data_IF_149051865319
#
_entry.id   IF_149051865319
#
_cell.length_a   1.000
_cell.length_b   1.000
_cell.length_c   1.000
_cell.angle_alpha   90.00
_cell.angle_beta   90.00
_cell.angle_gamma   90.00
#
_symmetry.space_group_name_H-M   'P 1'
#
loop_
_entity.id
_entity.type
_entity.pdbx_description
1 polymer ?
#
# COMPACT_ATOMS: atom_id res chain seq x y z
N UNK A 1 -12.91 8.97 -21.95
CA UNK A 1 -12.71 7.99 -20.87
C UNK A 1 -14.02 8.55 -20.25
N UNK A 2 -14.86 7.48 -20.68
CA UNK A 2 -16.10 7.65 -19.36
C UNK A 2 -16.07 7.21 -18.54
N UNK A 3 -15.79 8.58 -17.61
CA UNK A 3 -15.75 8.19 -16.34
C UNK A 3 -17.17 7.95 -15.19
N UNK A 4 -18.24 7.92 -15.91
CA UNK A 4 -19.77 7.67 -15.67
C UNK A 4 -20.04 6.62 -15.04
N UNK A 5 -19.72 5.30 -16.21
CA UNK A 5 -20.02 3.85 -15.24
C UNK A 5 -19.30 3.34 -13.97
N UNK A 6 -17.84 3.97 -13.75
CA UNK A 6 -17.33 3.64 -12.50
C UNK A 6 -18.02 4.52 -11.25
N UNK A 7 -18.44 5.63 -11.37
CA UNK A 7 -19.12 6.40 -10.57
C UNK A 7 -20.85 5.83 -9.95
N UNK A 8 -21.23 5.45 -11.41
CA UNK A 8 -22.75 4.58 -10.47
C UNK A 8 -22.37 3.70 -9.93
N UNK A 9 -21.27 3.06 -10.44
CA UNK A 9 -21.29 1.42 -9.65
C UNK A 9 -20.60 1.77 -8.27
N UNK A 10 -19.69 2.57 -8.02
CA UNK A 10 -19.55 3.06 -6.55
C UNK A 10 -21.11 3.89 -5.71
N UNK A 11 -21.66 4.53 -6.39
CA UNK A 11 -22.88 4.46 -5.81
C UNK A 11 -23.87 3.70 -5.54
N UNK A 12 -24.15 2.43 -6.27
CA UNK A 12 -24.66 1.32 -5.83
C UNK A 12 -24.03 0.56 -4.77
N UNK A 13 -22.62 0.16 -4.68
CA UNK A 13 -22.14 -0.39 -3.49
C UNK A 13 -22.30 0.67 -2.22
N UNK A 14 -22.17 1.95 -2.20
CA UNK A 14 -22.00 2.67 -1.21
C UNK A 14 -23.39 2.75 -0.44
N UNK A 15 -24.47 3.02 -1.17
CA UNK A 15 -26.37 2.45 -1.06
C UNK A 15 -26.47 1.25 -0.29
N UNK A 16 -25.32 -0.08 -0.62
CA UNK A 16 -25.60 -1.20 0.69
C UNK A 16 -24.84 -1.03 1.43
N UNK A 17 -24.23 -0.40 2.00
CA UNK A 17 -23.05 0.01 3.11
C UNK A 17 -24.44 0.67 4.43
N UNK A 18 -23.86 0.17 5.67
CA UNK A 18 -24.22 1.02 7.27
C UNK A 18 -23.72 2.39 6.77
N UNK A 19 -24.93 3.34 7.72
CA UNK A 19 -24.30 4.94 7.31
C UNK A 19 -22.96 4.87 7.75
N UNK A 20 -22.48 4.11 9.03
CA UNK A 20 -20.95 3.98 9.45
C UNK A 20 -19.96 4.01 8.93
N UNK A 21 -20.40 3.27 8.04
CA UNK A 21 -18.90 2.57 6.45
C UNK A 21 -19.30 3.13 5.58
N UNK A 22 -20.76 3.76 5.15
CA UNK A 22 -20.86 5.13 4.19
C UNK A 22 -19.99 6.29 5.11
N UNK A 23 -19.83 6.82 6.42
CA UNK A 23 -18.67 7.91 6.45
C UNK A 23 -17.73 7.74 6.47
N UNK A 24 -17.64 6.34 6.55
CA UNK A 24 -15.61 5.98 6.82
C UNK A 24 -15.22 5.99 5.14
N UNK A 25 -16.21 5.77 4.00
CA UNK A 25 -15.98 5.36 2.93
C UNK A 25 -15.97 7.61 2.06
N UNK A 26 -16.57 8.07 2.92
CA UNK A 26 -16.14 9.70 2.16
C UNK A 26 -15.04 9.71 2.97
N UNK A 27 -14.71 9.54 4.49
CA UNK A 27 -13.49 10.20 4.99
C UNK A 27 -12.45 9.48 4.19
N UNK A 28 -12.29 8.47 3.73
CA UNK A 28 -11.46 7.70 2.62
C UNK A 28 -11.00 8.66 1.53
N UNK A 29 -13.13 8.70 0.17
CA UNK A 29 -12.31 9.40 -0.54
C UNK A 29 -11.82 11.00 -0.55
N UNK A 30 -12.55 11.96 0.55
CA UNK A 30 -11.64 13.16 1.28
C UNK A 30 -9.71 13.09 0.92
N UNK A 31 -9.71 12.13 2.00
CA UNK A 31 -7.83 11.39 1.69
C UNK A 31 -7.46 11.56 0.66
N UNK A 32 -8.17 10.49 -0.07
CA UNK A 32 -7.61 10.25 -1.65
C UNK A 32 -7.69 11.29 -2.42
N UNK A 33 -8.40 12.65 -2.44
CA UNK A 33 -8.24 13.60 -3.31
C UNK A 33 -7.57 14.45 -2.63
N UNK A 34 -7.00 14.17 -1.45
CA UNK A 34 -6.15 15.29 -0.62
C UNK A 34 -4.79 15.09 -1.07
N UNK A 35 -4.65 13.19 -1.05
CA UNK A 35 -3.00 13.00 -1.34
C UNK A 35 -2.55 13.79 -2.71
N UNK A 36 -1.24 14.22 -2.76
CA UNK A 36 -0.75 14.88 -3.61
C UNK A 36 -0.62 13.93 -4.42
N UNK A 37 -1.20 13.91 -5.82
CA UNK A 37 -1.29 12.64 -6.78
C UNK A 37 0.49 12.75 -7.36
N UNK A 38 1.76 13.55 -6.61
CA UNK A 38 2.74 13.06 -6.76
C UNK A 38 3.51 12.75 -6.26
N UNK A 39 4.04 11.83 -6.06
CA UNK A 39 5.11 11.14 -5.28
C UNK A 39 5.99 12.20 -5.26
N UNK A 40 6.95 12.48 -3.60
CA UNK A 40 8.26 13.02 -3.80
C UNK A 40 9.15 12.81 -4.95
N UNK A 41 9.55 14.00 -5.54
CA UNK A 41 10.71 13.53 -6.61
C UNK A 41 11.96 13.05 -6.25
N UNK A 42 12.23 11.83 -6.74
CA UNK A 42 14.06 11.22 -6.72
C UNK A 42 14.68 12.24 -6.21
N UNK A 43 14.74 13.16 -7.06
CA UNK A 43 15.57 13.86 -7.11
C UNK A 43 15.57 14.76 -5.23
N UNK A 44 14.04 15.08 -5.32
CA UNK A 44 14.35 15.61 -3.72
C UNK A 44 14.78 14.68 -1.96
N UNK A 45 14.81 13.35 -3.09
CA UNK A 45 15.23 12.24 -2.13
C UNK A 45 16.49 12.18 -2.02
N UNK A 46 17.30 12.17 -3.18
CA UNK A 46 18.96 12.38 -3.36
C UNK A 46 19.90 12.80 -1.87
N UNK A 47 19.38 13.65 -1.05
CA UNK A 47 19.63 14.19 0.08
C UNK A 47 19.84 13.25 1.13
N UNK A 48 18.71 11.76 1.14
CA UNK A 48 19.26 11.57 2.46
C UNK A 48 19.73 9.83 1.73
N UNK A 49 20.76 9.68 0.49
CA UNK A 49 21.43 9.03 0.03
C UNK A 49 22.74 8.84 0.76
N UNK A 50 22.85 7.72 1.29
CA UNK A 50 24.72 7.85 2.65
C UNK A 50 23.88 8.38 4.00
N UNK A 51 22.89 8.56 4.16
CA UNK A 51 23.45 9.41 5.24
C UNK A 51 23.32 8.76 6.67
N UNK A 52 22.84 7.16 6.00
CA UNK A 52 22.87 5.99 7.08
C UNK A 52 25.20 5.77 7.19
N UNK A 53 25.12 5.54 8.62
CA UNK A 53 26.43 5.39 8.92
C UNK A 53 26.38 3.68 9.09
N UNK A 54 27.40 2.80 8.81
CA UNK A 54 27.56 1.57 8.71
C UNK A 54 27.33 0.77 9.92
N UNK A 55 26.90 1.44 11.25
CA UNK A 55 26.50 1.18 12.64
C UNK A 55 24.81 0.93 12.12
N UNK A 56 24.53 2.51 12.14
CA UNK A 56 22.97 2.72 11.79
C UNK A 56 22.36 1.66 10.82
N UNK A 57 23.02 1.71 9.54
CA UNK A 57 22.65 0.62 8.67
C UNK A 57 22.65 -1.15 8.72
N UNK A 58 23.00 -1.17 9.81
CA UNK A 58 23.93 -2.74 10.36
C UNK A 58 22.32 -2.91 11.89
N UNK A 59 22.11 -1.67 12.18
CA UNK A 59 21.19 -1.79 13.19
C UNK A 59 19.48 -2.13 12.25
N UNK A 60 19.50 -1.04 11.30
CA UNK A 60 18.41 -1.64 10.53
C UNK A 60 17.79 -2.87 9.87
N UNK A 61 19.06 -3.28 9.15
CA UNK A 61 19.44 -5.16 9.23
C UNK A 61 18.73 -5.73 9.97
N UNK A 62 19.79 -5.90 11.39
CA UNK A 62 19.28 -6.64 12.35
C UNK A 62 17.72 -6.71 12.70
N UNK A 63 17.09 -5.43 12.65
CA UNK A 63 15.97 -5.48 13.34
C UNK A 63 14.85 -5.73 12.36
N UNK A 64 15.44 -5.77 10.82
CA UNK A 64 14.61 -6.10 9.75
C UNK A 64 14.74 -8.09 10.00
N UNK A 65 16.33 -8.35 10.18
CA UNK A 65 15.86 -10.29 10.51
C UNK A 65 15.59 -10.46 11.42
N UNK A 66 15.59 -9.77 12.71
CA UNK A 66 14.58 -10.53 14.16
C UNK A 66 13.30 -10.02 13.97
N UNK A 67 12.64 -9.24 13.32
CA UNK A 67 10.93 -8.91 13.07
C UNK A 67 10.75 -9.39 11.97
N UNK A 68 11.29 -9.48 10.69
CA UNK A 68 10.66 -10.34 9.65
C UNK A 68 10.54 -12.32 10.05
N UNK A 69 9.49 -12.34 9.95
CA UNK A 69 8.93 -13.61 10.17
C UNK A 69 9.80 -14.06 8.59
N UNK A 70 10.34 -14.80 8.60
CA UNK A 70 11.45 -15.78 7.77
C UNK A 70 10.49 -16.01 6.99
N UNK A 71 10.54 -15.31 5.39
CA UNK A 71 10.00 -15.60 4.34
C UNK A 71 10.01 -17.38 3.91
N UNK A 72 8.46 -17.67 4.23
CA UNK A 72 8.08 -19.27 4.48
C UNK A 72 8.49 -19.36 3.15
N UNK A 73 9.30 -19.93 2.11
CA UNK A 73 9.40 -20.26 0.69
C UNK A 73 8.28 -20.96 0.09
N UNK A 74 7.13 -21.08 1.09
CA UNK A 74 6.29 -22.17 0.79
C UNK A 74 5.24 -21.23 1.27
N UNK A 75 4.82 -20.18 1.17
CA UNK A 75 4.17 -19.02 1.18
C UNK A 75 4.43 -18.34 -0.01
N UNK A 76 5.34 -18.42 -0.61
CA UNK A 76 5.54 -17.54 -2.14
C UNK A 76 4.83 -18.21 -3.14
N UNK A 77 4.32 -17.60 -4.44
CA UNK A 77 2.90 -18.07 -5.26
C UNK A 77 3.50 -19.16 -6.14
N UNK A 78 5.07 -19.28 -5.87
CA UNK A 78 5.84 -20.07 -6.57
C UNK A 78 5.07 -21.25 -6.71
N UNK A 79 5.28 -22.00 -4.94
CA UNK A 79 4.38 -22.67 -4.29
C UNK A 79 3.30 -23.12 -4.03
N UNK A 80 2.44 -22.55 -4.70
CA UNK A 80 0.87 -22.61 -4.71
C UNK A 80 0.66 -22.52 -6.40
N UNK A 81 1.80 -23.03 -7.32
CA UNK A 81 1.37 -23.34 -8.91
C UNK A 81 1.53 -24.93 -9.60
N UNK A 82 1.01 -25.92 -8.48
CA UNK A 82 0.70 -27.18 -9.11
C UNK A 82 -0.23 -28.01 -8.45
N UNK A 83 -1.51 -27.41 -7.60
CA UNK A 83 -2.73 -27.70 -7.33
C UNK A 83 -4.05 -27.27 -8.33
N UNK A 84 -3.45 -28.16 -9.61
CA UNK A 84 -5.19 -28.12 -10.56
C UNK A 84 -6.12 -27.23 -9.88
N UNK A 85 -6.24 -26.33 -10.80
CA UNK A 85 -7.78 -25.73 -11.83
C UNK A 85 -7.67 -25.63 -13.47
#
# INVERSE_FOLDING_TARGET
MDAAPLTDEILRELARLSPEMQRLVLDFARRLASFPQEGVSGNDLIRFAGILSPDEAGEIERAIEEGCEQVDPSESIEGLKLEKW
#
